data_IF_157890039969
#
_entry.id   IF_157890039969
#
_cell.length_a   1.000
_cell.length_b   1.000
_cell.length_c   1.000
_cell.angle_alpha   90.00
_cell.angle_beta   90.00
_cell.angle_gamma   90.00
#
_symmetry.space_group_name_H-M   'P 1'
#
loop_
_entity.id
_entity.type
_entity.pdbx_description
1 polymer ?
#
# COMPACT_ATOMS: atom_id res chain seq x y z
N UNK A 1 -34.16 2.64 29.32
CA UNK A 1 -34.28 2.63 27.58
C UNK A 1 -33.18 3.80 26.96
N UNK A 2 -33.07 5.04 27.46
CA UNK A 2 -31.75 6.02 26.43
C UNK A 2 -30.67 5.87 27.02
N UNK A 3 -29.94 4.61 28.27
CA UNK A 3 -28.67 4.37 28.00
C UNK A 3 -28.45 2.87 27.44
N UNK A 4 -29.62 2.16 27.01
CA UNK A 4 -29.45 1.19 26.06
C UNK A 4 -28.78 1.56 24.25
N UNK A 5 -29.51 2.65 24.28
CA UNK A 5 -29.89 3.32 22.72
C UNK A 5 -28.33 4.20 22.66
N UNK A 6 -27.31 4.29 23.79
CA UNK A 6 -26.01 4.93 23.72
C UNK A 6 -25.19 4.10 23.24
N UNK A 7 -25.42 2.99 24.36
CA UNK A 7 -24.62 1.93 24.21
C UNK A 7 -24.34 1.19 22.99
N UNK A 8 -25.19 1.14 22.17
CA UNK A 8 -25.47 0.74 20.86
C UNK A 8 -24.78 1.14 19.54
N UNK A 9 -25.48 2.69 19.95
CA UNK A 9 -24.23 3.54 19.11
C UNK A 9 -22.70 3.71 19.34
N UNK A 10 -22.02 3.21 20.38
CA UNK A 10 -21.03 3.01 20.74
C UNK A 10 -20.89 2.27 19.86
N UNK A 11 -20.84 0.65 19.89
CA UNK A 11 -21.23 -0.46 19.47
C UNK A 11 -20.45 -0.13 18.00
N UNK A 12 -21.40 0.31 17.25
CA UNK A 12 -21.38 0.69 16.25
C UNK A 12 -20.17 1.82 15.71
N UNK A 13 -19.83 2.44 16.60
CA UNK A 13 -19.13 3.62 15.91
C UNK A 13 -17.32 2.69 16.27
N UNK A 14 -17.24 1.56 17.02
CA UNK A 14 -16.02 0.70 17.21
C UNK A 14 -15.43 0.08 15.89
N UNK A 15 -16.74 -0.72 14.97
CA UNK A 15 -16.75 -1.27 14.10
C UNK A 15 -15.99 -0.58 12.80
N UNK A 16 -15.90 0.83 12.87
CA UNK A 16 -15.87 1.59 11.94
C UNK A 16 -14.06 1.39 11.21
N UNK A 17 -12.95 1.97 12.54
CA UNK A 17 -12.13 1.59 12.13
C UNK A 17 -11.00 0.87 11.24
N UNK A 18 -12.06 -0.26 11.20
CA UNK A 18 -11.75 -1.59 10.80
C UNK A 18 -12.16 -1.74 9.49
N UNK A 19 -12.65 -0.98 9.03
CA UNK A 19 -12.75 -0.91 7.42
C UNK A 19 -12.49 0.27 6.50
N UNK A 20 -11.68 1.31 7.49
CA UNK A 20 -11.16 2.49 6.84
C UNK A 20 -9.78 2.33 5.78
N UNK A 21 -9.37 1.61 6.47
CA UNK A 21 -8.07 0.93 6.23
C UNK A 21 -7.93 0.43 4.41
N UNK A 22 -8.80 -0.26 3.88
CA UNK A 22 -8.98 -0.54 2.41
C UNK A 22 -9.32 0.62 1.98
N UNK A 23 -10.22 1.53 2.09
CA UNK A 23 -10.54 2.96 1.30
C UNK A 23 -9.66 4.04 1.06
N UNK A 24 -8.44 3.65 2.01
CA UNK A 24 -6.83 5.02 1.99
C UNK A 24 -6.32 4.29 1.36
N UNK A 25 -6.07 3.04 0.52
CA UNK A 25 -5.08 2.53 -0.60
C UNK A 25 -5.06 3.77 -1.59
N UNK A 26 -5.95 4.40 -2.32
CA UNK A 26 -5.99 4.93 -3.05
C UNK A 26 -6.40 6.46 -2.96
N UNK A 27 -7.41 7.30 -1.49
CA UNK A 27 -7.72 8.23 -1.26
C UNK A 27 -6.83 8.76 -0.32
N UNK A 28 -5.52 8.47 0.10
CA UNK A 28 -4.97 8.88 1.13
C UNK A 28 -4.16 9.69 0.46
N UNK A 29 -4.38 11.24 0.53
CA UNK A 29 -3.09 12.44 0.13
C UNK A 29 -1.85 12.31 0.72
N UNK A 30 -1.97 11.60 1.76
CA UNK A 30 0.02 11.58 2.32
C UNK A 30 0.55 9.92 1.88
N UNK A 31 -0.65 8.69 1.47
CA UNK A 31 0.71 7.84 0.76
C UNK A 31 0.73 8.28 -0.53
N UNK A 32 0.06 9.18 -0.77
CA UNK A 32 0.74 9.44 -2.21
C UNK A 32 1.71 10.53 -2.59
N UNK A 33 1.48 11.37 -1.50
CA UNK A 33 2.39 12.08 -1.09
C UNK A 33 4.59 11.76 -0.97
N UNK A 34 3.96 10.62 0.10
CA UNK A 34 4.78 9.53 0.40
C UNK A 34 5.68 8.68 -0.45
N UNK A 35 4.94 8.45 -1.74
CA UNK A 35 5.30 7.45 -2.89
C UNK A 35 5.86 8.60 -4.16
N UNK A 36 5.37 9.79 -4.31
CA UNK A 36 5.82 10.86 -4.74
C UNK A 36 7.23 11.81 -4.54
N UNK A 37 7.03 11.66 -3.48
CA UNK A 37 8.50 12.28 -2.58
C UNK A 37 9.35 11.24 -2.58
N UNK A 38 9.37 9.88 -2.13
CA UNK A 38 9.93 8.71 -2.64
C UNK A 38 11.13 8.40 -4.09
N UNK A 39 10.11 8.82 -4.78
CA UNK A 39 10.49 8.92 -6.32
C UNK A 39 11.04 9.71 -6.78
N UNK A 40 10.69 11.08 -6.55
CA UNK A 40 11.95 12.53 -7.20
C UNK A 40 13.65 12.08 -6.27
N UNK A 41 13.17 11.40 -4.89
CA UNK A 41 14.52 11.46 -4.42
C UNK A 41 15.16 10.74 -4.20
N UNK A 42 14.76 9.51 -4.99
CA UNK A 42 15.34 8.34 -5.77
C UNK A 42 15.55 8.11 -6.88
N UNK A 43 15.44 9.21 -7.95
CA UNK A 43 14.94 8.70 -9.40
C UNK A 43 15.76 7.41 -9.92
N UNK A 44 16.90 7.00 -9.73
CA UNK A 44 17.55 6.14 -10.39
C UNK A 44 17.32 4.46 -9.67
N UNK A 45 16.84 4.86 -8.49
CA UNK A 45 16.26 3.76 -7.52
C UNK A 45 14.73 3.01 -8.43
N UNK A 46 15.34 1.65 -9.36
CA UNK A 46 13.95 1.28 -10.05
C UNK A 46 13.15 0.36 -9.18
N UNK A 47 13.45 0.01 -8.18
CA UNK A 47 12.31 -0.60 -7.35
C UNK A 47 11.13 0.17 -6.89
N UNK A 48 11.90 1.66 -6.62
CA UNK A 48 10.73 2.70 -5.93
C UNK A 48 10.11 2.67 -7.14
N UNK A 49 10.58 3.10 -8.26
CA UNK A 49 9.56 3.54 -9.37
C UNK A 49 9.01 2.53 -9.78
N UNK A 50 8.98 1.06 -9.54
CA UNK A 50 8.16 0.27 -9.99
C UNK A 50 6.72 0.28 -8.72
N UNK A 51 7.17 0.56 -7.84
CA UNK A 51 6.10 0.76 -6.49
C UNK A 51 5.55 1.46 -7.00
N UNK A 52 5.74 2.92 -7.14
CA UNK A 52 5.03 4.02 -7.81
C UNK A 52 4.51 3.48 -8.63
N UNK A 53 4.48 3.47 -9.92
CA UNK A 53 4.39 3.17 -10.94
C UNK A 53 3.24 1.53 -10.84
N UNK A 54 3.12 0.96 -9.74
CA UNK A 54 2.24 -0.11 -10.03
C UNK A 54 1.02 0.45 -8.92
N UNK A 55 1.40 0.90 -7.97
CA UNK A 55 0.52 1.92 -7.20
C UNK A 55 -0.40 2.84 -8.20
N UNK A 56 0.16 3.76 -8.69
CA UNK A 56 -0.72 4.17 -9.79
C UNK A 56 -1.97 3.40 -11.23
N UNK A 57 -0.74 2.37 -11.27
CA UNK A 57 -1.96 1.55 -11.99
C UNK A 57 -2.95 1.06 -11.60
N UNK A 58 -2.43 0.51 -10.36
CA UNK A 58 -3.56 -0.34 -9.46
C UNK A 58 -4.90 0.41 -9.44
N UNK A 59 -4.60 1.27 -9.09
CA UNK A 59 -5.57 2.92 -8.36
C UNK A 59 -6.20 3.13 -9.56
N UNK A 60 -5.82 3.29 -11.09
CA UNK A 60 -6.49 3.42 -12.02
C UNK A 60 -7.51 2.47 -12.28
N UNK A 61 -6.82 1.15 -12.02
CA UNK A 61 -7.61 -0.19 -12.44
C UNK A 61 -8.91 -0.59 -11.55
N UNK A 62 -8.45 0.07 -10.11
CA UNK A 62 -10.05 -0.03 -9.14
C UNK A 62 -11.11 1.02 -9.48
N UNK A 63 -10.51 2.55 -10.13
CA UNK A 63 -11.66 3.24 -11.02
C UNK A 63 -12.23 2.96 -12.03
N UNK A 64 -12.07 2.10 -12.46
CA UNK A 64 -11.88 1.51 -13.89
C UNK A 64 -13.01 0.06 -13.36
N UNK A 65 -13.19 -0.07 -12.10
CA UNK A 65 -13.58 -1.63 -11.94
C UNK A 65 -13.17 -3.38 -12.49
N UNK A 66 -12.31 -3.00 -12.70
CA UNK A 66 -11.74 -3.90 -13.30
C UNK A 66 -11.23 -4.73 -11.97
N UNK A 67 -10.42 -4.65 -11.09
CA UNK A 67 -10.23 -5.15 -9.94
C UNK A 67 -10.72 -4.50 -8.60
N UNK A 68 -11.04 -5.42 -7.58
CA UNK A 68 -11.47 -5.04 -6.21
C UNK A 68 -9.98 -3.89 -5.58
N UNK A 69 -10.59 -2.93 -4.10
CA UNK A 69 -9.12 -2.56 -3.59
C UNK A 69 -8.58 -3.64 -2.86
N UNK A 70 -9.31 -4.64 -2.37
CA UNK A 70 -8.97 -5.89 -1.72
C UNK A 70 -7.86 -6.60 -2.69
N UNK A 71 -8.17 -6.88 -3.47
CA UNK A 71 -7.01 -7.32 -4.99
C UNK A 71 -5.98 -6.34 -4.75
N UNK A 72 -6.10 -5.21 -5.18
CA UNK A 72 -4.72 -4.28 -5.53
C UNK A 72 -3.96 -4.02 -4.48
N UNK A 73 -4.69 -4.25 -3.30
CA UNK A 73 -3.70 -3.80 -1.85
C UNK A 73 -3.07 -5.68 -2.08
N UNK A 74 -3.51 -6.75 -2.03
CA UNK A 74 -2.61 -7.95 -1.92
C UNK A 74 -1.55 -8.16 -2.95
N UNK A 75 -1.87 -7.44 -4.36
CA UNK A 75 -1.16 -7.29 -5.58
C UNK A 75 0.38 -6.55 -5.19
N UNK A 76 -0.53 -5.27 -4.29
CA UNK A 76 0.51 -4.48 -4.44
C UNK A 76 1.95 -5.17 -3.18
N UNK A 77 1.11 -5.15 -1.91
CA UNK A 77 2.08 -6.43 -0.81
C UNK A 77 2.94 -7.11 -1.72
N UNK A 78 2.69 -8.15 -2.34
CA UNK A 78 2.87 -9.00 -3.26
C UNK A 78 4.42 -9.14 -4.33
N UNK A 79 4.32 -7.33 -4.51
CA UNK A 79 4.90 -7.12 -5.50
C UNK A 79 6.31 -6.53 -4.29
N UNK A 80 6.10 -5.64 -3.38
CA UNK A 80 7.28 -4.66 -2.43
C UNK A 80 7.73 -5.92 -1.63
N UNK A 81 7.08 -7.57 -1.69
CA UNK A 81 8.33 -8.54 -0.78
C UNK A 81 8.96 -9.19 -1.74
N UNK A 82 8.16 -9.15 -2.89
CA UNK A 82 9.18 -9.71 -4.11
C UNK A 82 10.27 -8.60 -4.51
N UNK A 83 10.16 -7.30 -4.41
CA UNK A 83 11.36 -6.08 -4.56
C UNK A 83 12.03 -6.33 -3.62
N UNK A 84 11.84 -6.64 -2.22
CA UNK A 84 12.24 -6.38 -0.82
C UNK A 84 13.29 -7.49 -1.02
N UNK A 85 13.19 -8.83 -1.40
CA UNK A 85 13.17 -10.16 -1.87
C UNK A 85 14.65 -10.24 -2.70
N UNK A 86 14.49 -9.75 -3.50
CA UNK A 86 15.42 -9.27 -4.28
C UNK A 86 16.31 -8.81 -4.51
N UNK A 87 16.24 -7.64 -3.82
CA UNK A 87 16.86 -6.29 -3.31
C UNK A 87 18.31 -7.22 -2.24
N UNK A 88 17.70 -7.93 -1.02
CA UNK A 88 18.68 -8.78 -0.56
C UNK A 88 19.17 -9.25 -1.06
N UNK A 89 18.89 -10.17 -2.19
CA UNK A 89 19.60 -11.45 -2.83
C UNK A 89 21.03 -10.68 -3.68
N UNK A 90 20.57 -9.42 -4.06
CA UNK A 90 21.38 -8.34 -4.80
C UNK A 90 22.74 -8.11 -3.67
N UNK A 91 21.94 -7.97 -2.81
CA UNK A 91 23.46 -7.65 -1.61
C UNK A 91 23.98 -8.76 -1.12
N UNK A 92 23.58 -9.83 -0.72
CA UNK A 92 24.45 -10.81 -0.78
C UNK A 92 25.33 -11.44 -1.59
N UNK A 93 24.88 -11.17 -3.21
CA UNK A 93 25.51 -11.61 -4.22
C UNK A 93 27.00 -10.72 -3.81
N UNK A 94 27.08 -9.27 -4.33
CA UNK A 94 27.79 -7.96 -3.64
C UNK A 94 28.46 -8.64 -2.75
N UNK A 95 28.24 -9.18 -1.38
CA UNK A 95 29.11 -9.34 -0.66
C UNK A 95 30.05 -10.65 -0.86
N UNK A 96 29.57 -11.33 -1.36
CA UNK A 96 30.31 -12.51 -2.31
C UNK A 96 31.23 -12.07 -3.01
N UNK A 97 31.01 -11.13 -3.89
CA UNK A 97 31.68 -10.81 -4.70
C UNK A 97 32.65 -10.44 -4.43
N UNK A 98 32.95 -9.70 -3.70
CA UNK A 98 33.64 -8.72 -2.43
C UNK A 98 34.57 -9.69 -1.68
N UNK A 99 34.55 -10.62 -1.59
CA UNK A 99 35.55 -11.73 -0.87
C UNK A 99 35.89 -12.34 -1.77
#
# INVERSE_FOLDING_TARGET
MKKLIIISILLLFSCHPLYADDSTFCDDPQKWEYFESMSKKYPDDIPVQILHALKIGLCVKIGQNSISTTEAIDLFNDMVDTVINKRDDEKEQEGKENL
#
